data_IF_150476749662
#
_entry.id   IF_150476749662
#
_cell.length_a   1.000
_cell.length_b   1.000
_cell.length_c   1.000
_cell.angle_alpha   90.00
_cell.angle_beta   90.00
_cell.angle_gamma   90.00
#
_symmetry.space_group_name_H-M   'P 1'
#
loop_
_entity.id
_entity.type
_entity.pdbx_description
1 polymer ?
#
# COMPACT_ATOMS: atom_id res chain seq x y z
N UNK A 1 11.63 -5.96 6.94
CA UNK A 1 12.18 -5.71 5.23
C UNK A 1 13.79 -5.70 5.56
N UNK A 2 14.24 -4.42 6.22
CA UNK A 2 15.90 -4.59 5.73
C UNK A 2 16.57 -5.76 6.21
N UNK A 3 16.42 -6.61 7.28
CA UNK A 3 16.88 -7.74 7.65
C UNK A 3 16.79 -8.92 7.05
N UNK A 4 15.16 -8.65 5.59
CA UNK A 4 14.76 -10.00 4.75
C UNK A 4 15.44 -9.79 3.44
N UNK A 5 15.99 -8.29 2.82
CA UNK A 5 16.40 -8.03 1.58
C UNK A 5 18.09 -8.21 1.93
N UNK A 6 18.19 -8.25 3.51
CA UNK A 6 19.91 -8.41 3.34
C UNK A 6 20.11 -9.53 3.51
N UNK A 7 18.74 -10.52 4.15
CA UNK A 7 19.08 -12.26 3.93
C UNK A 7 19.07 -12.89 2.66
N UNK A 8 18.27 -12.27 1.71
CA UNK A 8 18.05 -13.13 0.28
C UNK A 8 19.40 -12.32 -0.32
N UNK A 9 20.17 -11.04 -0.18
CA UNK A 9 21.19 -10.77 -0.85
C UNK A 9 22.39 -11.35 -0.35
N UNK A 10 23.00 -12.13 1.27
CA UNK A 10 23.44 -12.97 1.87
C UNK A 10 23.38 -14.33 1.13
N UNK A 11 22.16 -14.76 0.90
CA UNK A 11 21.81 -16.29 0.57
C UNK A 11 22.44 -16.40 -0.42
N UNK A 12 22.43 -14.96 -1.44
CA UNK A 12 22.92 -15.37 -3.20
C UNK A 12 24.11 -14.68 -3.46
N UNK A 13 24.74 -14.20 -2.58
CA UNK A 13 26.46 -14.35 -2.97
C UNK A 13 26.78 -12.66 -3.29
N UNK A 14 25.45 -11.70 -3.10
CA UNK A 14 25.48 -10.48 -3.22
C UNK A 14 25.13 -10.43 -4.39
N UNK A 15 24.36 -11.46 -5.35
CA UNK A 15 24.34 -11.59 -6.83
C UNK A 15 22.76 -11.23 -7.26
N UNK A 16 22.56 -10.03 -7.71
CA UNK A 16 21.19 -9.78 -8.21
C UNK A 16 20.59 -11.14 -9.02
N UNK A 17 19.54 -11.49 -9.30
CA UNK A 17 18.73 -12.46 -9.63
C UNK A 17 17.49 -12.05 -10.58
N UNK A 18 17.22 -10.61 -9.95
CA UNK A 18 16.22 -9.94 -10.64
C UNK A 18 16.53 -9.72 -12.30
N UNK A 19 15.39 -8.81 -13.14
CA UNK A 19 15.64 -8.33 -14.32
C UNK A 19 16.89 -7.41 -14.41
N UNK A 20 17.42 -7.41 -15.30
CA UNK A 20 18.80 -7.34 -15.47
C UNK A 20 17.77 -5.42 -15.74
N UNK A 21 18.35 -4.61 -15.38
CA UNK A 21 18.02 -3.03 -15.73
C UNK A 21 19.08 -2.64 -16.82
N UNK A 22 18.93 -2.64 -18.10
CA UNK A 22 19.97 -1.76 -18.87
C UNK A 22 20.70 -2.76 -20.26
N UNK A 23 19.69 -3.76 -20.30
CA UNK A 23 20.21 -4.72 -21.23
C UNK A 23 20.89 -6.11 -21.38
N UNK A 24 20.33 -7.27 -21.87
CA UNK A 24 20.57 -8.65 -21.69
C UNK A 24 19.52 -9.42 -21.87
N UNK A 25 20.00 -11.12 -21.20
CA UNK A 25 18.62 -11.57 -21.66
C UNK A 25 17.70 -11.16 -20.71
N UNK A 26 16.41 -10.81 -20.95
CA UNK A 26 15.05 -10.48 -20.45
C UNK A 26 14.83 -12.19 -19.06
N UNK A 27 15.24 -11.68 -17.93
CA UNK A 27 14.80 -12.55 -17.11
C UNK A 27 12.95 -12.78 -16.62
N UNK A 28 12.18 -12.80 -16.96
CA UNK A 28 10.61 -12.91 -17.18
C UNK A 28 10.34 -14.41 -16.57
N UNK A 29 11.59 -14.61 -15.37
CA UNK A 29 10.49 -15.47 -14.19
C UNK A 29 9.46 -15.12 -13.05
N UNK A 30 8.88 -15.64 -12.83
CA UNK A 30 8.15 -15.32 -11.15
C UNK A 30 8.91 -14.61 -10.62
N UNK A 31 10.37 -15.30 -10.41
CA UNK A 31 11.04 -15.09 -9.15
C UNK A 31 11.43 -13.75 -9.17
N UNK A 32 12.31 -13.72 -10.98
CA UNK A 32 12.68 -12.20 -10.89
C UNK A 32 11.43 -11.14 -11.06
N UNK A 33 10.47 -11.20 -11.02
CA UNK A 33 9.06 -10.13 -10.78
C UNK A 33 8.59 -9.74 -9.49
N UNK A 34 9.10 -11.01 -8.76
CA UNK A 34 8.77 -11.05 -6.91
C UNK A 34 10.19 -10.10 -6.49
N UNK A 35 11.14 -10.65 -6.88
CA UNK A 35 12.36 -9.68 -6.62
C UNK A 35 12.52 -8.03 -6.89
N UNK A 36 12.18 -7.94 -7.57
CA UNK A 36 11.70 -6.56 -8.15
C UNK A 36 10.64 -5.91 -8.07
N UNK A 37 9.65 -6.06 -7.79
CA UNK A 37 8.44 -5.43 -6.62
C UNK A 37 8.80 -5.47 -4.90
N UNK A 38 9.12 -6.68 -4.87
CA UNK A 38 9.83 -6.71 -3.28
C UNK A 38 10.56 -5.49 -3.04
N UNK A 39 11.79 -5.35 -4.18
CA UNK A 39 12.67 -4.28 -4.18
C UNK A 39 12.37 -2.71 -3.49
N UNK A 40 11.39 -2.64 -5.37
CA UNK A 40 10.32 -1.12 -5.04
C UNK A 40 9.79 -0.97 -3.82
N UNK A 41 8.80 -1.67 -4.13
CA UNK A 41 7.94 -1.79 -2.30
C UNK A 41 9.32 -1.31 -1.14
N UNK A 42 9.47 -1.84 -0.94
CA UNK A 42 10.63 -1.71 0.08
C UNK A 42 11.78 -0.14 0.04
N UNK A 43 11.76 0.13 -1.01
CA UNK A 43 12.52 1.39 -1.89
C UNK A 43 11.91 2.68 -1.40
N UNK A 44 9.99 2.29 -1.83
CA UNK A 44 9.29 3.60 -1.98
C UNK A 44 8.92 4.03 -0.66
N UNK A 45 8.78 2.45 0.51
CA UNK A 45 8.61 2.64 2.11
C UNK A 45 9.15 3.30 2.75
N UNK A 46 11.16 3.26 2.45
CA UNK A 46 12.17 3.98 2.96
C UNK A 46 11.91 5.37 2.95
N UNK A 47 10.96 5.57 1.51
CA UNK A 47 11.35 7.11 1.15
C UNK A 47 9.77 8.31 1.77
N UNK A 48 8.84 6.88 2.84
CA UNK A 48 8.50 7.19 2.83
C UNK A 48 8.46 8.64 4.26
N UNK A 49 9.18 7.93 5.61
CA UNK A 49 9.65 8.89 6.32
C UNK A 49 10.58 9.78 6.13
N UNK A 50 11.32 9.58 5.29
CA UNK A 50 12.24 10.85 4.43
C UNK A 50 11.59 11.82 4.15
N UNK A 51 10.44 11.39 3.39
CA UNK A 51 9.99 12.84 2.68
C UNK A 51 8.64 12.98 4.08
N UNK A 52 8.43 12.45 4.90
CA UNK A 52 8.03 13.04 6.17
C UNK A 52 9.16 13.97 7.38
N UNK A 53 9.97 13.39 7.24
CA UNK A 53 11.16 15.10 7.59
C UNK A 53 11.18 16.10 6.96
N UNK A 54 10.50 16.16 5.70
CA UNK A 54 10.80 17.43 4.44
C UNK A 54 9.25 17.88 4.62
N UNK A 55 8.52 17.37 5.58
CA UNK A 55 6.96 17.87 5.88
C UNK A 55 7.31 19.51 5.87
N UNK A 56 5.90 20.40 5.19
CA UNK A 56 6.01 21.51 5.58
C UNK A 56 4.89 22.01 6.93
N UNK A 57 5.33 23.67 7.27
CA UNK A 57 4.40 23.81 8.22
C UNK A 57 2.83 23.54 8.43
N UNK A 58 2.13 23.52 8.93
CA UNK A 58 0.38 22.99 8.83
C UNK A 58 -0.04 24.02 8.02
N UNK A 59 0.19 25.57 8.56
CA UNK A 59 -0.66 26.48 7.53
C UNK A 59 0.11 26.73 5.97
N UNK A 60 1.11 25.63 5.64
CA UNK A 60 2.23 26.36 4.22
C UNK A 60 1.24 25.55 2.93
N UNK A 61 1.02 26.83 1.98
CA UNK A 61 0.76 26.50 1.01
C UNK A 61 0.85 25.32 0.08
N UNK A 62 2.47 24.61 0.32
CA UNK A 62 2.84 23.33 -0.47
C UNK A 62 1.91 22.29 0.22
N UNK A 63 1.09 22.55 1.79
CA UNK A 63 0.84 21.37 2.06
C UNK A 63 -0.05 20.53 1.71
N UNK A 64 -0.65 20.56 0.74
CA UNK A 64 -1.81 19.63 -0.39
C UNK A 64 -0.89 18.80 -1.28
N UNK A 65 -0.07 19.36 -1.87
CA UNK A 65 0.90 18.59 -2.48
C UNK A 65 1.63 18.03 -1.76
N UNK A 66 2.28 18.20 -0.70
CA UNK A 66 3.15 17.56 0.15
C UNK A 66 2.28 15.90 0.57
N UNK A 67 1.21 16.40 0.88
CA UNK A 67 0.15 15.74 1.02
C UNK A 67 0.03 14.22 0.10
N UNK A 68 -0.91 14.89 -1.03
CA UNK A 68 -0.78 13.96 -2.08
C UNK A 68 0.34 13.60 -2.14
N UNK A 69 1.82 13.61 -2.92
CA UNK A 69 3.04 13.15 -2.91
C UNK A 69 3.29 12.02 -1.79
N UNK A 70 3.52 12.54 -0.50
CA UNK A 70 3.42 11.51 0.35
C UNK A 70 2.80 10.19 0.24
N UNK A 71 1.45 9.87 -0.34
CA UNK A 71 0.25 9.38 -0.24
C UNK A 71 0.29 8.38 -1.28
N UNK A 72 0.90 8.90 -2.45
CA UNK A 72 1.17 8.72 -3.82
C UNK A 72 2.17 7.51 -3.92
N UNK A 73 3.27 8.18 -2.89
CA UNK A 73 3.90 7.02 -2.97
C UNK A 73 4.11 5.88 -2.00
N UNK A 74 3.06 6.13 -0.72
CA UNK A 74 2.81 5.01 -0.69
C UNK A 74 2.00 3.81 -1.15
N UNK A 75 0.85 4.36 -1.35
CA UNK A 75 -0.11 3.46 -2.48
C UNK A 75 0.75 2.62 -3.34
N UNK A 76 1.68 3.58 -4.17
CA UNK A 76 2.53 2.59 -5.22
C UNK A 76 3.57 1.68 -4.41
N UNK A 77 3.86 1.87 -3.33
CA UNK A 77 4.78 0.85 -2.52
C UNK A 77 3.62 -0.03 -1.87
N UNK A 78 2.47 -0.03 -1.56
CA UNK A 78 1.69 -0.80 -1.06
C UNK A 78 1.49 -1.97 -2.29
N UNK A 79 0.61 -1.17 -3.44
CA UNK A 79 0.58 -2.49 -4.79
C UNK A 79 1.81 -2.95 -4.93
N UNK A 80 3.04 -2.73 -5.03
CA UNK A 80 4.24 -3.19 -5.62
C UNK A 80 4.44 -4.67 -4.24
N UNK A 81 4.24 -4.24 -2.68
CA UNK A 81 3.98 -4.85 -1.49
C UNK A 81 2.78 -6.47 -1.99
N UNK A 82 1.96 -5.90 -2.54
CA UNK A 82 0.88 -6.72 -2.75
C UNK A 82 1.16 -7.62 -3.87
N UNK A 83 1.36 -7.30 -5.09
CA UNK A 83 1.76 -7.48 -6.08
C UNK A 83 3.39 -8.84 -6.06
N UNK A 84 4.12 -8.38 -4.71
CA UNK A 84 5.10 -9.53 -4.32
C UNK A 84 4.94 -10.35 -3.47
N UNK A 85 4.23 -10.36 -2.95
CA UNK A 85 3.31 -11.12 -2.14
C UNK A 85 2.32 -12.44 -2.88
N UNK A 86 1.12 -12.13 -3.89
CA UNK A 86 1.05 -12.59 -4.62
C UNK A 86 1.64 -13.66 -5.28
N UNK A 87 2.54 -12.56 -6.46
CA UNK A 87 3.83 -13.95 -6.89
C UNK A 87 4.00 -15.47 -6.18
N UNK A 88 4.66 -14.47 -4.97
CA UNK A 88 5.08 -15.75 -3.83
C UNK A 88 3.94 -16.78 -3.32
N UNK A 89 2.58 -16.37 -3.11
CA UNK A 89 1.54 -17.25 -3.01
C UNK A 89 1.48 -18.21 -4.03
N UNK A 90 1.51 -17.82 -5.44
CA UNK A 90 1.37 -18.53 -6.64
C UNK A 90 2.13 -19.67 -7.02
N UNK A 91 3.55 -19.11 -7.15
CA UNK A 91 4.08 -19.81 -7.39
C UNK A 91 5.65 -20.20 -6.27
N UNK A 92 5.53 -20.18 -5.37
CA UNK A 92 6.44 -20.37 -4.15
C UNK A 92 5.25 -21.31 -3.32
N UNK A 93 4.30 -21.83 -3.96
CA UNK A 93 3.34 -22.92 -2.82
C UNK A 93 3.92 -24.01 -2.39
N UNK A 94 5.32 -24.48 -3.44
CA UNK A 94 5.88 -25.52 -2.62
C UNK A 94 6.86 -25.82 -1.36
N UNK A 95 7.07 -24.38 -1.36
CA UNK A 95 7.58 -23.82 -0.09
C UNK A 95 7.26 -24.02 0.98
N UNK A 96 5.47 -23.43 0.76
CA UNK A 96 4.35 -23.33 1.55
C UNK A 96 4.01 -24.52 2.17
N UNK A 97 4.77 -25.80 1.86
CA UNK A 97 4.44 -27.35 2.40
C UNK A 97 2.76 -27.56 1.77
N UNK A 98 1.74 -27.00 1.74
CA UNK A 98 0.45 -27.66 0.79
C UNK A 98 -0.33 -26.50 0.26
N UNK A 99 -0.98 -25.98 -0.79
CA UNK A 99 -1.61 -25.41 -1.52
C UNK A 99 -2.85 -25.04 -0.26
N UNK A 100 -3.43 -25.73 0.69
CA UNK A 100 -4.37 -25.03 1.62
C UNK A 100 -3.24 -23.95 2.48
N UNK A 101 -2.12 -24.40 2.83
CA UNK A 101 -1.69 -23.31 3.61
C UNK A 101 -1.11 -22.06 3.26
N UNK A 102 -0.76 -22.23 1.83
CA UNK A 102 -0.54 -20.97 1.17
C UNK A 102 -2.34 -19.82 0.60
N UNK A 103 -3.12 -20.59 0.90
CA UNK A 103 -4.59 -19.85 0.37
C UNK A 103 -4.83 -19.20 2.19
N UNK A 104 -4.58 -20.34 3.07
CA UNK A 104 -4.69 -19.60 4.32
C UNK A 104 -3.92 -18.19 4.58
N UNK A 105 -2.05 -18.49 4.13
CA UNK A 105 -1.76 -17.43 4.44
C UNK A 105 -2.15 -16.01 3.63
N UNK A 106 -2.44 -16.48 2.32
CA UNK A 106 -2.82 -14.95 1.74
C UNK A 106 -3.83 -14.26 2.18
N UNK A 107 -4.92 -15.61 2.67
CA UNK A 107 -6.34 -14.21 2.98
C UNK A 107 -6.07 -13.98 4.66
N UNK A 108 -4.41 -14.58 5.50
CA UNK A 108 -4.79 -13.95 6.26
C UNK A 108 -3.60 -12.66 6.00
N UNK A 109 -2.90 -12.43 5.28
CA UNK A 109 -2.39 -11.57 4.75
C UNK A 109 -3.26 -10.57 4.43
N UNK A 110 -4.00 -10.72 3.66
CA UNK A 110 -5.34 -9.58 2.93
C UNK A 110 -6.44 -9.09 4.22
N UNK A 111 -6.87 -10.08 4.72
CA UNK A 111 -7.50 -9.79 5.80
C UNK A 111 -7.21 -8.82 6.93
N UNK A 112 -5.67 -8.60 7.27
CA UNK A 112 -4.97 -7.87 8.24
C UNK A 112 -5.16 -6.49 7.94
N UNK A 113 -4.41 -6.48 6.18
CA UNK A 113 -4.95 -5.01 5.46
C UNK A 113 -6.10 -4.80 5.60
N UNK A 114 -7.27 -5.56 5.42
CA UNK A 114 -8.42 -4.79 5.47
C UNK A 114 -9.08 -4.38 6.55
N UNK A 115 -8.70 -5.35 7.91
CA UNK A 115 -8.87 -5.23 9.14
C UNK A 115 -8.13 -3.55 9.27
N UNK A 116 -6.59 -3.35 9.06
CA UNK A 116 -6.03 -2.51 9.52
C UNK A 116 -7.30 -1.42 8.44
N UNK A 117 -7.42 -1.16 7.48
CA UNK A 117 -7.92 -0.76 6.38
C UNK A 117 -9.52 0.00 7.33
N UNK A 118 -9.95 -0.59 7.52
CA UNK A 118 -11.35 -0.41 7.95
C UNK A 118 -11.52 0.25 9.46
N UNK A 119 -10.49 -0.18 10.47
CA UNK A 119 -9.66 0.58 11.88
C UNK A 119 -9.58 2.15 11.51
N UNK A 120 -8.73 2.24 9.99
CA UNK A 120 -8.40 3.76 10.55
C UNK A 120 -9.39 4.35 9.73
N UNK A 121 -10.01 3.63 8.95
CA UNK A 121 -11.72 4.44 8.71
C UNK A 121 -12.36 5.12 9.66
N UNK A 122 -13.09 3.81 10.81
CA UNK A 122 -13.49 3.86 11.56
C UNK A 122 -13.25 5.34 12.78
N UNK A 123 -11.37 5.63 12.69
CA UNK A 123 -11.06 6.49 13.44
C UNK A 123 -10.97 8.02 12.77
N UNK A 124 -10.68 7.82 11.49
CA UNK A 124 -11.42 9.11 10.84
C UNK A 124 -12.53 9.73 10.91
N UNK A 125 -13.43 8.69 10.81
CA UNK A 125 -14.77 9.33 10.68
C UNK A 125 -15.00 9.48 12.01
N UNK A 126 -14.79 9.13 13.62
CA UNK A 126 -14.87 9.26 14.65
C UNK A 126 -14.27 10.98 14.70
N UNK A 127 -12.93 11.34 13.96
CA UNK A 127 -12.29 12.36 14.16
C UNK A 127 -13.01 13.41 13.47
N UNK A 128 -13.84 12.85 12.84
CA UNK A 128 -14.76 14.17 12.39
C UNK A 128 -15.95 14.26 12.18
N UNK A 129 -16.60 13.67 13.13
CA UNK A 129 -18.11 13.73 13.61
C UNK A 129 -17.44 14.55 15.01
N UNK A 130 -16.15 14.20 15.76
CA UNK A 130 -15.91 15.24 17.04
C UNK A 130 -15.86 16.86 16.18
N UNK A 131 -15.27 17.08 15.36
CA UNK A 131 -14.73 18.16 14.55
C UNK A 131 -16.11 18.74 14.21
N UNK A 132 -16.93 18.19 13.66
CA UNK A 132 -18.46 18.73 13.41
C UNK A 132 -19.06 19.15 14.52
N UNK A 133 -19.18 18.95 15.67
CA UNK A 133 -20.08 19.44 17.20
C UNK A 133 -19.44 20.07 17.68
N UNK A 134 -17.59 20.41 17.10
CA UNK A 134 -17.31 21.38 17.82
C UNK A 134 -16.85 22.89 17.35
N UNK A 135 -17.53 22.79 15.83
CA UNK A 135 -17.62 24.12 15.03
C UNK A 135 -19.06 25.06 15.44
N UNK A 136 -18.98 26.30 15.67
CA UNK A 136 -19.48 26.75 16.06
C UNK A 136 -20.51 27.60 14.41
N UNK A 137 -21.70 27.68 14.94
CA UNK A 137 -22.84 28.07 14.14
C UNK A 137 -23.20 28.80 13.40
N UNK A 138 -22.08 30.07 13.70
CA UNK A 138 -21.51 31.37 12.77
C UNK A 138 -21.36 31.19 11.35
N UNK A 139 -22.39 31.64 10.56
CA UNK A 139 -22.47 31.23 9.32
C UNK A 139 -21.40 32.29 8.56
N UNK A 140 -20.64 33.34 9.46
CA UNK A 140 -19.94 34.17 8.59
C UNK A 140 -18.22 33.66 8.73
N UNK A 141 -18.32 33.20 9.68
CA UNK A 141 -16.66 32.29 9.76
C UNK A 141 -16.59 31.21 8.98
N UNK A 142 -17.94 30.11 8.36
CA UNK A 142 -17.76 29.24 7.51
C UNK A 142 -17.15 29.69 5.91
N UNK A 143 -17.65 31.06 5.84
CA UNK A 143 -17.48 31.56 4.09
C UNK A 143 -15.89 31.96 4.53
N UNK A 144 -15.23 32.22 5.31
CA UNK A 144 -13.80 32.97 4.94
C UNK A 144 -13.36 31.37 5.04
N UNK A 145 -13.44 30.47 6.03
CA UNK A 145 -12.82 28.71 5.91
C UNK A 145 -13.11 28.28 4.81
N UNK A 146 -14.03 28.47 3.72
CA UNK A 146 -14.55 27.87 2.42
C UNK A 146 -13.81 28.02 1.29
N UNK A 147 -12.87 29.16 1.20
CA UNK A 147 -12.18 29.77 0.01
C UNK A 147 -10.61 29.50 0.16
N UNK A 148 -10.12 28.80 1.22
CA UNK A 148 -8.58 28.00 0.96
C UNK A 148 -9.06 26.32 1.15
N UNK A 149 -8.80 26.15 -0.58
CA UNK A 149 -9.52 24.20 -0.69
C UNK A 149 -10.11 23.46 0.20
N UNK A 150 -10.99 23.35 0.06
CA UNK A 150 -12.30 22.39 0.62
C UNK A 150 -11.49 21.17 1.39
N UNK A 151 -11.71 20.98 2.49
CA UNK A 151 -10.62 19.72 3.23
C UNK A 151 -12.07 18.78 3.05
N UNK A 152 -13.14 18.88 2.93
CA UNK A 152 -13.99 17.65 2.81
C UNK A 152 -14.09 16.83 1.22
N UNK A 153 -13.53 17.61 0.12
CA UNK A 153 -12.85 16.96 -1.27
C UNK A 153 -12.09 16.06 -1.02
N UNK A 154 -10.74 16.75 0.20
CA UNK A 154 -9.87 16.23 -0.44
C UNK A 154 -10.03 15.03 0.86
N UNK A 155 -10.77 14.79 1.77
CA UNK A 155 -11.09 13.73 2.57
C UNK A 155 -11.42 12.61 2.09
N UNK A 156 -12.61 13.26 1.35
CA UNK A 156 -13.82 12.13 0.65
C UNK A 156 -12.79 11.57 -0.06
N UNK A 157 -12.30 12.15 -1.02
CA UNK A 157 -11.29 11.47 -2.09
C UNK A 157 -10.31 10.80 -1.42
N UNK A 158 -10.16 10.91 -0.74
CA UNK A 158 -8.85 9.74 0.32
C UNK A 158 -9.99 8.78 0.95
N UNK A 159 -10.90 9.18 1.12
CA UNK A 159 -11.60 7.33 1.83
C UNK A 159 -12.12 6.26 0.70
N UNK A 160 -12.12 7.26 -0.73
CA UNK A 160 -12.54 7.14 -2.10
C UNK A 160 -11.59 5.42 -2.17
N UNK A 161 -10.59 6.56 -2.70
CA UNK A 161 -8.73 5.87 -3.38
C UNK A 161 -9.10 4.13 -2.55
N UNK A 162 -8.64 4.56 -0.80
CA UNK A 162 -8.20 3.83 0.20
C UNK A 162 -9.32 2.41 -0.46
N UNK A 163 -10.62 2.87 -0.20
CA UNK A 163 -12.05 1.82 -0.62
C UNK A 163 -12.02 1.30 -1.43
N UNK A 164 -11.37 1.78 -2.96
CA UNK A 164 -10.86 1.12 -4.36
C UNK A 164 -9.80 0.27 -4.17
N UNK A 165 -8.86 0.44 -3.67
CA UNK A 165 -7.92 -0.13 -3.84
C UNK A 165 -7.57 -1.67 -2.51
N UNK A 166 -8.58 -1.16 -1.72
CA UNK A 166 -9.19 -2.44 -0.90
C UNK A 166 -10.16 -3.46 -1.39
N UNK A 167 -10.86 -2.95 -1.91
CA UNK A 167 -11.98 -3.59 -3.02
C UNK A 167 -11.22 -4.65 -3.90
N UNK A 168 -10.33 -3.95 -4.66
CA UNK A 168 -9.34 -4.41 -5.66
C UNK A 168 -8.37 -5.47 -5.00
N UNK A 169 -7.87 -5.31 -3.97
CA UNK A 169 -7.58 -6.72 -2.91
C UNK A 169 -8.61 -7.59 -2.66
N UNK A 170 -9.14 -7.60 -2.64
CA UNK A 170 -10.16 -8.42 -1.78
C UNK A 170 -10.49 -9.30 -2.84
N UNK A 171 -10.98 -8.43 -3.91
CA UNK A 171 -11.40 -8.78 -5.29
C UNK A 171 -10.60 -10.09 -5.92
N UNK A 172 -9.30 -9.75 -6.20
CA UNK A 172 -8.17 -10.55 -6.84
C UNK A 172 -7.67 -11.74 -5.71
N UNK A 173 -8.03 -11.40 -4.36
CA UNK A 173 -7.82 -12.55 -3.43
C UNK A 173 -8.76 -13.80 -3.14
N UNK A 174 -10.08 -13.19 -4.05
CA UNK A 174 -10.88 -14.69 -4.18
C UNK A 174 -10.58 -15.26 -5.40
N UNK A 175 -10.28 -14.47 -7.04
CA UNK A 175 -9.65 -14.89 -7.89
C UNK A 175 -8.65 -15.54 -7.86
N UNK A 176 -7.46 -15.19 -6.94
CA UNK A 176 -6.68 -15.89 -6.62
C UNK A 176 -6.97 -17.43 -5.86
N UNK A 177 -7.58 -17.65 -5.30
CA UNK A 177 -8.65 -18.75 -4.53
C UNK A 177 -9.07 -19.31 -5.41
N UNK A 178 -9.93 -19.16 -6.22
CA UNK A 178 -10.18 -20.05 -7.00
C UNK A 178 -9.45 -20.48 -8.19
N UNK A 179 -8.43 -20.02 -8.32
CA UNK A 179 -7.10 -20.47 -9.68
C UNK A 179 -6.66 -21.58 -8.85
N UNK A 180 -5.99 -21.40 -7.56
CA UNK A 180 -5.32 -22.43 -6.68
C UNK A 180 -6.53 -23.24 -6.81
N UNK A 181 -7.72 -23.20 -6.46
CA UNK A 181 -8.91 -24.27 -6.19
C UNK A 181 -8.91 -25.39 -7.75
N UNK A 182 -8.83 -24.93 -8.88
CA UNK A 182 -8.98 -25.15 -9.95
C UNK A 182 -7.25 -26.54 -10.09
N UNK A 183 -6.58 -26.43 -9.72
CA UNK A 183 -5.02 -26.51 -9.83
C UNK A 183 -4.78 -27.81 -9.04
N UNK A 184 -5.92 -28.18 -7.97
CA UNK A 184 -5.81 -29.26 -6.90
C UNK A 184 -7.22 -30.22 -7.43
#
# INVERSE_FOLDING_TARGET
MVVGLVSIFVVHEWRWLGPKVGGGSHNSSATAYHTIFGLLSVLLAWIQPLNSLLRCGPQHRLRPLFNWAHRSVGVVSFLFASAAIFIACVYFYKHLTSSRNAVIFACLCVGFIVGCAILLEIIAWKARSKKQFLLPEDPEAEKHLDSSADPDYHYLAQGVIFSIVTAALIGFCSALSAIIAQKD
#
